data_IF_420040608117
#
_entry.id   IF_420040608117
#
_cell.length_a   1.000
_cell.length_b   1.000
_cell.length_c   1.000
_cell.angle_alpha   90.00
_cell.angle_beta   90.00
_cell.angle_gamma   90.00
#
_symmetry.space_group_name_H-M   'P 1'
#
loop_
_entity.id
_entity.type
_entity.pdbx_description
1 polymer ?
#
# COMPACT_ATOMS: atom_id res chain seq x y z
N UNK A 1 -3.83 16.15 -25.41
CA UNK A 1 -3.68 14.69 -25.06
C UNK A 1 -4.07 14.21 -23.48
N UNK A 2 -4.90 13.45 -23.12
CA UNK A 2 -5.23 13.20 -22.15
C UNK A 2 -4.19 12.03 -21.38
N UNK A 3 -3.46 12.83 -20.29
CA UNK A 3 -2.03 12.04 -19.89
C UNK A 3 -2.84 10.91 -18.95
N UNK A 4 -2.23 10.25 -19.23
CA UNK A 4 -1.90 8.36 -18.96
C UNK A 4 -1.42 8.59 -17.12
N UNK A 5 -2.70 8.13 -16.14
CA UNK A 5 -2.03 8.52 -14.75
C UNK A 5 -1.07 7.23 -14.65
N UNK A 6 0.41 7.74 -14.17
CA UNK A 6 0.88 6.80 -14.15
C UNK A 6 1.04 6.33 -12.68
N UNK A 7 1.91 4.99 -12.18
CA UNK A 7 1.68 5.53 -10.70
C UNK A 7 3.06 5.96 -10.18
N UNK A 8 2.33 6.56 -8.73
CA UNK A 8 2.84 7.66 -7.75
C UNK A 8 4.38 7.07 -7.40
N UNK A 9 4.81 6.19 -7.69
CA UNK A 9 6.22 5.81 -7.46
C UNK A 9 7.57 6.43 -7.88
N UNK A 10 8.48 7.39 -7.49
CA UNK A 10 9.52 7.77 -8.40
C UNK A 10 10.14 6.92 -9.22
N UNK A 11 10.14 7.19 -10.36
CA UNK A 11 10.51 6.88 -11.59
C UNK A 11 9.54 5.65 -12.06
N UNK A 12 8.48 5.23 -11.72
CA UNK A 12 7.91 4.02 -11.88
C UNK A 12 6.19 4.98 -13.43
N UNK A 13 6.90 4.41 -14.39
CA UNK A 13 5.82 4.97 -15.52
C UNK A 13 4.88 3.95 -15.91
N UNK A 14 4.82 2.70 -15.14
CA UNK A 14 3.85 1.71 -15.22
C UNK A 14 2.16 2.21 -14.96
N UNK A 15 1.53 1.94 -16.00
CA UNK A 15 0.51 2.59 -16.17
C UNK A 15 -0.54 1.64 -15.13
N UNK A 16 -1.96 2.82 -14.63
CA UNK A 16 -2.29 2.18 -13.45
C UNK A 16 -3.70 1.42 -13.82
N UNK A 17 -3.70 0.22 -13.22
CA UNK A 17 -5.00 -0.76 -13.96
C UNK A 17 -6.28 -0.23 -13.62
N UNK A 18 -6.37 0.21 -12.76
CA UNK A 18 -7.66 1.40 -12.77
C UNK A 18 -7.19 2.47 -11.99
N UNK A 19 -8.40 3.58 -12.44
CA UNK A 19 -8.50 4.81 -12.34
C UNK A 19 -8.06 5.30 -11.34
N UNK A 20 -8.94 4.16 -10.04
CA UNK A 20 -8.91 4.41 -8.83
C UNK A 20 -7.44 4.20 -8.28
N UNK A 21 -6.57 3.86 -8.90
CA UNK A 21 -5.21 2.98 -8.37
C UNK A 21 -4.24 4.48 -8.17
N UNK A 22 -3.26 4.48 -7.14
CA UNK A 22 -2.00 5.38 -7.60
C UNK A 22 -1.28 4.94 -7.32
N UNK A 23 -0.82 3.25 -7.22
CA UNK A 23 0.10 2.88 -7.54
C UNK A 23 0.21 1.71 -8.85
N UNK A 24 0.97 1.09 -9.29
CA UNK A 24 1.06 0.18 -9.97
C UNK A 24 0.87 -1.41 -10.05
N UNK A 25 0.35 -2.17 -10.50
CA UNK A 25 0.38 -3.83 -9.56
C UNK A 25 2.02 -3.82 -8.78
N UNK A 26 3.00 -3.78 -9.35
CA UNK A 26 4.68 -3.79 -9.03
C UNK A 26 4.61 -2.74 -7.49
N UNK A 27 4.05 -1.84 -7.55
CA UNK A 27 4.30 -0.97 -6.53
C UNK A 27 2.85 -0.62 -5.63
N UNK A 28 1.77 -1.86 -5.93
CA UNK A 28 0.46 -1.50 -5.29
C UNK A 28 0.28 -3.12 -3.77
N UNK A 29 1.48 -3.44 -4.04
CA UNK A 29 1.81 -4.16 -2.51
C UNK A 29 2.37 -5.54 -3.32
N UNK A 30 3.19 -5.97 -1.89
CA UNK A 30 4.29 -5.66 -0.81
C UNK A 30 5.79 -5.48 -1.81
N UNK A 31 6.87 -4.93 -0.84
CA UNK A 31 8.08 -5.17 -0.18
C UNK A 31 7.61 -6.29 0.54
N UNK A 32 8.23 -7.40 -0.26
CA UNK A 32 8.29 -8.44 0.49
C UNK A 32 8.66 -8.65 2.28
N UNK A 33 9.13 -7.37 2.56
CA UNK A 33 9.29 -6.94 4.07
C UNK A 33 8.39 -6.28 5.25
N UNK A 34 8.21 -6.93 6.01
CA UNK A 34 7.60 -6.27 7.16
C UNK A 34 7.53 -4.60 6.81
N UNK A 35 6.25 -4.04 7.14
CA UNK A 35 6.60 -2.63 7.26
C UNK A 35 6.79 -2.14 8.40
N UNK A 36 7.46 -2.68 9.45
CA UNK A 36 7.76 -2.81 10.63
C UNK A 36 9.40 -2.33 10.49
N UNK A 37 9.99 -1.23 10.51
CA UNK A 37 11.25 -0.73 10.38
C UNK A 37 12.01 -2.00 10.79
N UNK A 38 11.76 -2.78 11.81
CA UNK A 38 13.13 -2.99 12.89
C UNK A 38 13.25 -4.10 12.64
N UNK A 39 11.34 -5.18 11.87
CA UNK A 39 11.15 -6.09 11.29
C UNK A 39 11.96 -6.56 10.18
N UNK A 40 12.65 -7.55 10.44
CA UNK A 40 13.09 -8.48 9.31
C UNK A 40 12.54 -9.29 7.82
N UNK A 41 11.18 -9.60 9.50
CA UNK A 41 10.63 -10.86 8.36
C UNK A 41 9.86 -10.54 7.35
N UNK A 42 9.42 -11.67 6.71
CA UNK A 42 9.17 -11.38 5.12
C UNK A 42 7.20 -10.80 5.77
N UNK A 43 6.62 -10.09 4.95
CA UNK A 43 5.25 -9.85 5.04
C UNK A 43 4.36 -10.71 4.61
N UNK A 44 3.22 -10.69 5.06
CA UNK A 44 2.66 -12.18 4.42
C UNK A 44 1.33 -11.20 3.09
N UNK A 45 0.95 -12.51 2.29
CA UNK A 45 0.20 -12.34 1.37
C UNK A 45 -1.46 -11.86 1.63
N UNK A 46 -1.11 -10.70 0.89
CA UNK A 46 -2.62 -9.81 1.44
C UNK A 46 -2.23 -8.57 2.46
N UNK A 47 -1.12 -8.67 3.43
CA UNK A 47 -1.02 -7.62 3.75
C UNK A 47 0.43 -6.43 4.22
N UNK A 48 0.30 -5.85 4.22
CA UNK A 48 2.01 -4.83 5.07
C UNK A 48 2.83 -5.62 5.87
N UNK A 49 2.71 -6.23 6.76
CA UNK A 49 3.06 -6.98 8.04
C UNK A 49 3.32 -8.82 7.83
N UNK A 50 4.11 -9.01 8.80
CA UNK A 50 4.42 -10.16 9.32
C UNK A 50 3.26 -10.64 9.69
N UNK A 51 4.11 -12.29 10.12
CA UNK A 51 2.57 -12.94 11.37
C UNK A 51 2.62 -12.72 12.33
N UNK A 52 3.53 -11.25 12.85
CA UNK A 52 3.38 -11.34 13.90
C UNK A 52 2.02 -10.20 14.41
N UNK A 53 1.42 -10.53 15.43
CA UNK A 53 0.03 -10.11 16.09
C UNK A 53 -0.08 -8.37 16.49
N UNK A 54 1.50 -7.91 16.85
CA UNK A 54 1.22 -6.95 17.11
C UNK A 54 1.87 -5.54 16.12
N UNK A 55 2.48 -6.48 15.55
CA UNK A 55 2.61 -5.89 13.63
C UNK A 55 1.57 -5.91 13.29
N UNK A 56 0.79 -6.78 12.94
CA UNK A 56 -1.10 -7.18 12.24
C UNK A 56 -1.95 -5.79 13.03
N UNK A 57 -1.85 -5.64 14.65
CA UNK A 57 -2.76 -4.90 15.33
C UNK A 57 -2.14 -3.15 14.91
N UNK A 58 -1.02 -3.12 14.45
CA UNK A 58 -0.22 -1.66 13.70
C UNK A 58 -0.30 -1.13 12.73
N UNK A 59 -0.94 -2.43 11.40
CA UNK A 59 -1.18 -2.69 10.02
C UNK A 59 -3.09 -2.30 10.22
N UNK A 60 -3.72 -2.90 11.11
CA UNK A 60 -5.09 -2.82 11.48
C UNK A 60 -5.33 -1.34 12.08
N UNK A 61 -4.81 -0.79 12.81
CA UNK A 61 -4.77 0.16 13.64
C UNK A 61 -4.74 1.80 12.00
N UNK A 62 -3.61 1.28 11.94
CA UNK A 62 -3.57 2.22 10.27
C UNK A 62 -4.24 2.51 9.31
N UNK A 63 -4.54 1.39 8.85
CA UNK A 63 -5.96 1.23 8.05
C UNK A 63 -7.73 1.38 8.87
N UNK A 64 -7.62 1.12 9.84
CA UNK A 64 -8.24 1.60 10.59
C UNK A 64 -8.84 3.26 10.56
N UNK A 65 -7.63 4.02 10.95
CA UNK A 65 -7.72 5.50 11.08
C UNK A 65 -7.64 6.37 9.50
N UNK A 66 -6.71 5.40 8.61
CA UNK A 66 -6.91 6.36 7.32
C UNK A 66 -8.48 5.64 6.65
N UNK A 67 -9.66 5.08 7.08
CA UNK A 67 -10.57 5.32 6.98
C UNK A 67 -11.48 6.32 7.07
N UNK A 68 -11.02 7.42 8.10
CA UNK A 68 -11.72 8.65 7.77
C UNK A 68 -11.79 9.46 6.69
N UNK A 69 -12.03 9.11 5.41
CA UNK A 69 -12.39 10.57 4.17
C UNK A 69 -13.59 10.79 3.48
N UNK A 70 -14.21 10.06 4.50
CA UNK A 70 -16.30 10.49 4.14
C UNK A 70 -16.10 12.28 4.82
N UNK A 71 -16.22 12.42 4.01
CA UNK A 71 -17.33 13.56 3.14
C UNK A 71 -17.03 15.09 2.56
N UNK A 72 -16.83 14.85 1.36
CA UNK A 72 -16.74 15.70 0.50
C UNK A 72 -18.32 16.29 0.27
N UNK A 73 -18.67 17.57 0.51
CA UNK A 73 -19.96 18.03 0.62
C UNK A 73 -20.38 18.71 -0.67
#
# INVERSE_FOLDING_TARGET
SIGHRCCKAHDCKTPLASNCQHFCPDHHYPKLKCAVTVCESDSLKGHQTCADPDHRALERAYFTHGKSLYKLR
#
